data_IF_126378971551
#
_entry.id   IF_126378971551
#
_cell.length_a   1.000
_cell.length_b   1.000
_cell.length_c   1.000
_cell.angle_alpha   90.00
_cell.angle_beta   90.00
_cell.angle_gamma   90.00
#
_symmetry.space_group_name_H-M   'P 1'
#
loop_
_entity.id
_entity.type
_entity.pdbx_description
1 polymer ?
#
# COMPACT_ATOMS: atom_id res chain seq x y z
N UNK A 1 8.19 -3.72 9.58
CA UNK A 1 6.75 -2.83 9.53
C UNK A 1 6.98 -1.52 8.78
N UNK A 2 5.97 -1.10 7.68
CA UNK A 2 5.79 0.36 7.69
C UNK A 2 4.72 0.89 8.31
N UNK A 3 4.39 2.15 8.70
CA UNK A 3 3.22 2.61 9.34
C UNK A 3 3.43 4.07 8.56
N UNK A 4 2.17 4.14 7.95
CA UNK A 4 1.78 5.78 7.13
C UNK A 4 0.66 5.82 7.39
N UNK A 5 -0.11 5.93 8.98
CA UNK A 5 -1.40 5.81 8.33
C UNK A 5 -1.64 7.15 8.72
N UNK A 6 -2.67 7.86 7.96
CA UNK A 6 -3.59 9.57 7.81
C UNK A 6 -2.06 10.24 6.90
N UNK A 7 -1.36 9.65 6.17
CA UNK A 7 -0.06 10.44 5.27
C UNK A 7 -0.64 10.88 4.05
N UNK A 8 -1.88 11.24 3.99
CA UNK A 8 -2.55 11.45 2.47
C UNK A 8 -2.20 10.56 1.03
N UNK A 9 -1.51 9.35 1.88
CA UNK A 9 -1.12 7.88 0.45
C UNK A 9 -2.03 8.37 -0.44
N UNK A 10 -2.14 8.18 -1.93
CA UNK A 10 -2.96 7.69 -2.64
C UNK A 10 -2.33 7.46 -3.50
N UNK A 11 -1.28 6.68 -3.65
CA UNK A 11 -0.97 5.59 -4.31
C UNK A 11 0.31 5.24 -4.34
N UNK A 12 0.87 4.48 -5.36
CA UNK A 12 2.82 4.21 -4.78
C UNK A 12 3.73 5.00 -5.29
N UNK A 13 3.86 6.31 -5.87
CA UNK A 13 4.37 7.12 -6.69
C UNK A 13 5.02 6.32 -7.64
N UNK A 14 6.34 6.56 -7.60
CA UNK A 14 7.61 5.82 -8.87
C UNK A 14 7.70 4.60 -8.59
N UNK A 15 6.73 3.85 -9.58
CA UNK A 15 7.38 2.28 -9.47
C UNK A 15 8.87 1.70 -9.90
N UNK A 16 9.62 1.31 -9.53
CA UNK A 16 11.16 1.00 -10.07
C UNK A 16 10.98 -0.49 -9.91
N UNK A 17 11.33 -1.13 -10.98
CA UNK A 17 11.67 -2.73 -11.39
C UNK A 17 12.25 -3.89 -10.06
N UNK A 18 12.92 -2.57 -8.96
CA UNK A 18 13.14 -3.94 -8.01
C UNK A 18 12.34 -2.75 -7.41
N UNK A 19 11.93 -3.59 -5.88
CA UNK A 19 10.87 -3.65 -4.80
C UNK A 19 12.68 -3.18 -3.69
N UNK A 20 11.71 -1.98 -3.29
CA UNK A 20 12.04 -0.95 -2.47
C UNK A 20 12.19 -1.71 -0.72
N UNK A 21 11.58 -2.65 -0.16
CA UNK A 21 10.90 -3.37 1.00
C UNK A 21 10.81 -5.14 0.45
N UNK A 22 12.08 -5.26 0.22
CA UNK A 22 12.31 -6.66 -0.09
C UNK A 22 11.33 -7.62 1.61
N UNK A 23 12.05 -6.93 2.73
CA UNK A 23 11.77 -7.71 4.03
C UNK A 23 10.70 -7.24 4.74
N UNK A 24 10.12 -6.27 4.24
CA UNK A 24 8.85 -5.45 5.10
C UNK A 24 7.41 -6.47 4.83
N UNK A 25 7.03 -6.89 6.67
CA UNK A 25 6.25 -7.98 5.97
C UNK A 25 5.13 -7.01 6.63
N UNK A 26 4.72 -5.99 7.00
CA UNK A 26 3.50 -5.13 7.91
C UNK A 26 3.07 -3.55 7.32
N UNK A 27 2.15 -3.58 6.40
CA UNK A 27 1.92 -2.20 5.71
C UNK A 27 0.49 -1.90 6.61
N UNK A 28 0.98 -0.62 7.50
CA UNK A 28 -0.23 -0.08 7.96
C UNK A 28 -0.83 1.47 6.97
N UNK A 29 -1.55 1.42 6.19
CA UNK A 29 -2.12 2.86 5.22
C UNK A 29 -3.46 2.85 5.67
N UNK A 30 -4.02 3.08 6.79
CA UNK A 30 -5.05 3.78 7.59
C UNK A 30 -5.53 4.59 7.05
N UNK A 31 -6.38 5.38 6.83
CA UNK A 31 -7.03 6.56 6.66
C UNK A 31 -6.39 7.08 5.51
N UNK A 32 -5.97 6.55 4.64
CA UNK A 32 -5.27 7.72 3.43
C UNK A 32 -6.30 7.58 2.32
N UNK A 33 -5.86 7.90 1.00
CA UNK A 33 -6.49 8.38 0.13
C UNK A 33 -6.68 7.28 -0.95
N UNK A 34 -6.42 6.21 -1.01
CA UNK A 34 -6.35 5.16 -1.71
C UNK A 34 -7.66 4.84 -2.33
N UNK A 35 -7.72 4.76 -3.96
CA UNK A 35 -9.02 4.59 -4.70
C UNK A 35 -9.22 3.56 -5.18
N UNK A 36 -8.34 3.07 -5.27
CA UNK A 36 -8.10 1.82 -6.83
C UNK A 36 -7.29 0.84 -6.37
N UNK A 37 -7.79 -0.77 -6.49
CA UNK A 37 -6.71 -1.73 -6.23
C UNK A 37 -5.34 -1.84 -6.72
N UNK A 38 -5.45 -1.42 -8.29
CA UNK A 38 -4.16 -1.34 -8.74
C UNK A 38 -2.92 -0.77 -7.99
N UNK A 39 -3.61 0.76 -7.32
CA UNK A 39 -2.51 1.46 -6.69
C UNK A 39 -2.11 0.39 -5.38
N UNK A 40 -2.95 -0.40 -4.67
CA UNK A 40 -2.50 -1.15 -3.79
C UNK A 40 -1.59 -2.20 -4.36
N UNK A 41 -2.11 -2.94 -5.09
CA UNK A 41 -1.18 -3.49 -5.84
C UNK A 41 0.65 -3.36 -6.09
N UNK A 42 0.08 -2.10 -6.73
CA UNK A 42 1.75 -1.41 -6.91
C UNK A 42 2.49 -1.14 -5.65
N UNK A 43 1.67 -0.41 -4.79
CA UNK A 43 2.65 -0.39 -3.29
C UNK A 43 2.84 -2.05 -2.57
N UNK A 44 2.41 -3.11 -2.61
CA UNK A 44 2.58 -4.81 -2.15
C UNK A 44 3.93 -5.47 -3.43
N UNK A 45 3.66 -4.59 -4.43
CA UNK A 45 4.93 -5.01 -5.15
C UNK A 45 6.43 -4.40 -5.10
N UNK A 46 6.29 -3.01 -4.16
CA UNK A 46 7.66 -2.70 -3.43
C UNK A 46 7.84 -3.33 -1.97
N UNK A 47 6.71 -4.33 -2.09
CA UNK A 47 7.02 -4.93 -0.50
C UNK A 47 6.61 -6.78 -0.82
N UNK A 48 7.04 -7.51 -1.29
CA UNK A 48 6.57 -8.39 -1.80
C UNK A 48 6.61 -9.85 -0.41
N UNK A 49 7.13 -9.43 0.58
CA UNK A 49 7.06 -10.42 1.78
C UNK A 49 6.08 -9.94 2.97
N UNK A 50 5.00 -9.00 2.13
CA UNK A 50 4.15 -8.24 2.95
C UNK A 50 3.46 -9.41 3.72
N UNK A 51 3.20 -9.61 4.74
CA UNK A 51 2.38 -10.42 5.05
C UNK A 51 0.64 -9.89 6.51
N UNK A 52 1.10 -8.72 6.44
CA UNK A 52 -0.03 -7.81 7.10
C UNK A 52 -0.27 -6.51 6.79
N UNK A 53 -1.77 -6.10 6.19
CA UNK A 53 -1.98 -5.16 5.58
C UNK A 53 -3.00 -4.19 5.91
N UNK A 54 -2.74 -3.21 6.53
CA UNK A 54 -4.40 -2.81 6.80
C UNK A 54 -4.29 -1.00 5.98
N UNK A 55 -6.06 -1.42 5.37
CA UNK A 55 -6.50 -0.55 4.37
C UNK A 55 -7.82 0.33 4.82
N UNK A 56 -8.27 0.40 5.59
CA UNK A 56 -9.23 0.73 6.27
C UNK A 56 -9.52 2.23 6.11
N UNK A 57 -10.68 2.86 6.45
CA UNK A 57 -10.44 4.35 6.01
C UNK A 57 -9.99 4.80 5.01
N UNK A 58 -9.97 4.09 3.61
CA UNK A 58 -9.68 4.86 2.78
C UNK A 58 -10.96 4.70 1.61
N UNK A 59 -10.99 5.49 0.38
CA UNK A 59 -11.37 5.48 -0.55
C UNK A 59 -11.87 4.49 -1.39
N UNK A 60 -11.31 3.03 -1.38
CA UNK A 60 -10.85 1.93 -2.21
C UNK A 60 -12.85 1.52 -2.99
N UNK A 61 -12.53 1.33 -4.21
CA UNK A 61 -13.51 0.93 -5.10
C UNK A 61 -14.24 -0.70 -4.29
N UNK A 62 -15.40 -1.21 -4.80
CA UNK A 62 -15.80 -2.12 -4.53
C UNK A 62 -14.76 -3.19 -5.11
N UNK A 63 -14.28 -4.48 -4.18
CA UNK A 63 -13.59 -5.35 -4.90
C UNK A 63 -14.49 -6.03 -6.44
N UNK A 64 -13.23 -5.72 -6.95
CA UNK A 64 -14.01 -6.70 -8.47
C UNK A 64 -14.65 -7.82 -8.60
#
# INVERSE_FOLDING_TARGET
VIILDNMAVNGVGIETGEPRFPYCKEINLYGNLLRRWSDVVGILRQTPRCEELVLSSNFLEEIP
#
